data_IF_795826002596
#
_entry.id   IF_795826002596
#
_cell.length_a   1.000
_cell.length_b   1.000
_cell.length_c   1.000
_cell.angle_alpha   90.00
_cell.angle_beta   90.00
_cell.angle_gamma   90.00
#
_symmetry.space_group_name_H-M   'P 1'
#
loop_
_entity.id
_entity.type
_entity.pdbx_description
1 polymer ?
#
# COMPACT_ATOMS: atom_id res chain seq x y z
N UNK A 1 11.76 54.99 -53.13
CA UNK A 1 12.64 54.37 -53.17
C UNK A 1 13.85 54.22 -51.93
N UNK A 2 14.01 53.31 -51.20
CA UNK A 2 14.54 53.12 -50.01
C UNK A 2 16.00 53.15 -50.05
N UNK A 3 16.37 53.76 -48.68
CA UNK A 3 17.99 53.35 -48.35
C UNK A 3 18.21 52.42 -47.27
N UNK A 4 19.59 52.05 -47.38
CA UNK A 4 19.57 50.87 -47.18
C UNK A 4 19.66 50.53 -45.26
N UNK A 5 19.85 49.40 -44.74
CA UNK A 5 19.72 49.06 -42.97
C UNK A 5 21.02 49.45 -42.31
N UNK A 6 20.17 49.89 -41.20
CA UNK A 6 20.73 50.25 -39.60
C UNK A 6 20.41 48.64 -38.82
N UNK A 7 21.76 48.13 -38.61
CA UNK A 7 21.95 47.14 -37.45
C UNK A 7 21.41 47.81 -36.39
N UNK A 8 20.87 46.63 -35.67
CA UNK A 8 20.28 46.73 -34.63
C UNK A 8 20.76 45.57 -33.53
N UNK A 9 21.81 46.45 -33.10
CA UNK A 9 22.61 45.47 -31.88
C UNK A 9 22.00 44.86 -31.14
N UNK A 10 22.71 42.99 -30.88
CA UNK A 10 21.77 42.32 -29.59
C UNK A 10 22.06 43.19 -28.50
N UNK A 11 20.70 43.08 -27.55
CA UNK A 11 21.51 43.30 -26.21
C UNK A 11 21.83 41.96 -25.05
N UNK A 12 22.06 42.17 -24.06
CA UNK A 12 23.37 41.23 -23.61
C UNK A 12 22.16 40.49 -22.56
N UNK A 13 22.28 38.99 -22.67
CA UNK A 13 21.27 38.43 -21.86
C UNK A 13 22.17 37.44 -20.98
N UNK A 14 23.45 37.84 -21.05
CA UNK A 14 24.07 36.58 -20.14
C UNK A 14 24.68 37.37 -18.48
N UNK A 15 24.26 38.24 -18.11
CA UNK A 15 25.06 39.44 -16.84
C UNK A 15 23.48 38.91 -15.93
N UNK A 16 22.38 39.13 -16.41
CA UNK A 16 21.19 39.12 -15.49
C UNK A 16 21.45 37.38 -14.37
N UNK A 17 21.00 36.87 -15.01
CA UNK A 17 21.09 35.41 -15.13
C UNK A 17 21.91 34.58 -13.73
N UNK A 18 23.78 35.10 -13.64
CA UNK A 18 24.58 35.05 -12.98
C UNK A 18 23.89 35.33 -11.34
N UNK A 19 23.73 36.92 -11.55
CA UNK A 19 23.18 37.16 -10.14
C UNK A 19 22.35 36.89 -9.60
N UNK A 20 21.24 36.54 -9.90
CA UNK A 20 20.16 35.61 -9.47
C UNK A 20 20.27 33.98 -9.49
N UNK A 21 21.07 33.70 -10.21
CA UNK A 21 21.64 32.27 -9.54
C UNK A 21 22.70 32.75 -7.98
N UNK A 22 23.45 33.31 -8.02
CA UNK A 22 24.16 33.49 -6.76
C UNK A 22 22.95 33.79 -5.81
N UNK A 23 22.23 35.26 -5.64
CA UNK A 23 21.40 35.34 -4.93
C UNK A 23 20.40 34.02 -4.52
N UNK A 24 19.93 33.11 -6.00
CA UNK A 24 19.78 31.69 -5.82
C UNK A 24 20.16 30.78 -4.72
N UNK A 25 21.43 30.82 -4.81
CA UNK A 25 22.58 30.03 -3.78
C UNK A 25 23.37 30.37 -2.44
N UNK A 26 23.03 31.72 -2.57
CA UNK A 26 22.65 32.69 -1.08
C UNK A 26 21.16 32.38 -0.21
N UNK A 27 20.27 32.58 -0.75
CA UNK A 27 18.66 32.20 0.31
C UNK A 27 18.61 30.31 0.50
N UNK A 28 19.08 29.90 -0.88
CA UNK A 28 19.08 27.79 -0.25
C UNK A 28 20.22 27.67 0.51
N UNK A 29 21.57 28.44 0.67
CA UNK A 29 22.30 28.68 2.29
C UNK A 29 22.02 28.69 3.00
N UNK A 30 21.20 29.89 3.22
CA UNK A 30 20.75 30.72 4.29
C UNK A 30 19.53 29.62 4.49
N UNK A 31 18.89 29.13 3.90
CA UNK A 31 17.30 27.97 4.23
C UNK A 31 18.24 27.04 4.76
N UNK A 32 18.81 26.29 4.24
CA UNK A 32 19.62 25.56 4.63
C UNK A 32 20.35 25.58 6.35
N UNK A 33 21.16 26.46 6.31
CA UNK A 33 21.68 26.57 8.00
C UNK A 33 20.56 27.32 8.65
N UNK A 34 19.19 27.24 7.98
CA UNK A 34 18.23 27.92 9.24
C UNK A 34 17.38 26.77 9.82
N UNK A 35 17.53 25.55 8.52
CA UNK A 35 15.85 24.79 8.60
C UNK A 35 16.73 23.54 8.31
N UNK A 36 18.13 23.02 8.37
CA UNK A 36 18.38 21.70 8.13
C UNK A 36 19.07 21.09 6.71
N UNK A 37 19.92 20.38 6.77
CA UNK A 37 20.03 19.32 5.49
C UNK A 37 18.73 19.34 4.78
N UNK A 38 18.92 19.17 3.85
CA UNK A 38 17.49 18.57 3.07
C UNK A 38 16.04 19.73 3.00
N UNK A 39 16.15 20.82 3.85
CA UNK A 39 15.00 21.55 4.20
C UNK A 39 14.95 22.59 3.07
N UNK A 40 15.61 22.01 1.58
CA UNK A 40 15.24 22.86 0.26
C UNK A 40 15.89 21.78 -0.70
N UNK A 41 16.05 21.25 -2.05
CA UNK A 41 16.89 21.00 -2.65
C UNK A 41 16.09 21.18 -4.34
N UNK A 42 17.33 21.01 -4.92
CA UNK A 42 16.86 20.76 -6.55
C UNK A 42 16.13 19.70 -7.25
N UNK A 43 15.03 19.43 -7.51
CA UNK A 43 14.55 18.06 -7.57
C UNK A 43 15.49 17.60 -9.17
N UNK A 44 16.47 17.90 -9.68
CA UNK A 44 17.17 18.04 -10.55
C UNK A 44 18.25 16.89 -10.20
N UNK A 45 19.21 17.39 -9.29
CA UNK A 45 19.73 16.78 -8.17
C UNK A 45 19.41 15.48 -6.86
N UNK A 46 18.28 15.74 -7.11
CA UNK A 46 17.68 14.25 -6.14
C UNK A 46 17.72 13.08 -7.03
N UNK A 47 18.72 12.98 -7.56
CA UNK A 47 19.09 11.47 -8.13
C UNK A 47 18.83 10.31 -7.16
N UNK A 48 18.58 10.44 -6.05
CA UNK A 48 18.07 9.29 -4.84
C UNK A 48 16.91 9.47 -4.19
N UNK A 49 15.93 9.94 -4.47
CA UNK A 49 14.42 9.71 -4.46
C UNK A 49 13.95 8.21 -4.60
N UNK A 50 14.65 6.89 -4.70
CA UNK A 50 13.97 6.10 -4.86
C UNK A 50 13.52 6.00 -3.42
N UNK A 51 11.81 5.60 -3.54
CA UNK A 51 11.49 5.49 -2.87
C UNK A 51 11.34 4.13 -1.96
N UNK A 52 11.86 3.73 -0.93
CA UNK A 52 12.12 2.79 -0.30
C UNK A 52 10.72 2.39 0.25
N UNK A 53 10.43 1.10 -0.45
CA UNK A 53 9.65 0.05 0.30
C UNK A 53 9.99 -1.09 0.87
N UNK A 54 8.53 -1.35 1.32
CA UNK A 54 8.62 -2.90 2.10
C UNK A 54 7.43 -3.29 0.78
N UNK A 55 7.92 -5.07 1.12
CA UNK A 55 6.67 -5.78 0.91
C UNK A 55 5.44 -6.12 1.11
N UNK A 56 4.44 -6.59 0.67
CA UNK A 56 3.74 -7.06 1.04
C UNK A 56 3.14 -8.44 1.12
N UNK A 57 4.48 -8.95 1.11
CA UNK A 57 4.27 -10.71 1.04
C UNK A 57 3.61 -11.05 0.02
N UNK A 58 3.01 -10.62 -1.05
CA UNK A 58 2.73 -10.99 -2.52
C UNK A 58 3.48 -10.26 -3.35
N UNK A 59 4.17 -10.83 -4.74
CA UNK A 59 4.94 -10.62 -5.43
C UNK A 59 3.78 -9.69 -6.42
N UNK A 60 2.18 -10.23 -6.47
CA UNK A 60 1.50 -9.58 -7.91
C UNK A 60 0.83 -7.80 -6.98
N UNK A 61 0.91 -8.06 -5.53
CA UNK A 61 0.05 -7.03 -5.44
C UNK A 61 1.79 -6.02 -5.14
N UNK A 62 2.66 -6.62 -5.32
CA UNK A 62 3.76 -4.89 -5.03
C UNK A 62 4.13 -5.07 -6.37
N UNK A 63 4.24 -5.53 -7.37
CA UNK A 63 3.54 -5.25 -8.82
C UNK A 63 3.00 -4.01 -9.07
N UNK A 64 1.72 -4.48 -8.13
CA UNK A 64 0.48 -3.62 -8.60
C UNK A 64 0.76 -2.28 -8.21
N UNK A 65 1.05 -1.83 -6.91
CA UNK A 65 1.86 -1.06 -6.44
C UNK A 65 2.82 -0.19 -7.36
N UNK A 66 3.51 -0.48 -7.88
CA UNK A 66 4.79 -0.10 -9.38
C UNK A 66 5.45 -0.04 -8.88
N UNK A 67 6.39 0.39 -7.29
CA UNK A 67 6.95 0.45 -7.05
C UNK A 67 8.23 -0.49 -5.85
N UNK A 68 7.37 -2.05 -6.09
CA UNK A 68 7.86 -2.85 -5.75
C UNK A 68 7.24 -2.90 -4.21
N UNK A 69 6.39 -2.43 -3.43
CA UNK A 69 5.99 -2.57 -2.20
C UNK A 69 5.43 -1.26 -1.66
N UNK A 70 4.86 -1.60 -0.48
CA UNK A 70 4.24 -0.20 0.31
C UNK A 70 6.00 1.07 0.53
N UNK A 71 5.37 1.95 0.19
CA UNK A 71 6.64 3.37 0.34
C UNK A 71 6.41 3.51 2.12
N UNK A 72 7.62 3.62 2.09
CA UNK A 72 8.35 3.60 3.80
C UNK A 72 7.97 5.34 3.79
N UNK A 73 7.72 5.51 5.07
CA UNK A 73 7.28 7.06 5.65
C UNK A 73 6.03 7.75 4.91
N UNK A 74 5.26 6.90 4.47
CA UNK A 74 3.82 7.28 4.22
C UNK A 74 2.53 7.01 4.78
N UNK A 75 1.06 7.43 4.90
CA UNK A 75 0.09 7.03 4.93
C UNK A 75 -0.32 6.25 4.05
N UNK A 76 -0.87 4.70 4.24
CA UNK A 76 -1.43 4.08 3.33
C UNK A 76 -2.83 3.64 3.80
N UNK A 77 -4.10 3.82 2.91
CA UNK A 77 -5.42 2.94 3.39
C UNK A 77 -5.70 1.52 2.66
N UNK A 78 -6.01 0.90 3.48
CA UNK A 78 -6.72 -0.39 3.33
C UNK A 78 -8.11 -0.22 3.45
N UNK A 79 -9.24 -0.39 2.84
CA UNK A 79 -9.95 0.06 2.60
C UNK A 79 -11.28 -1.43 2.28
N UNK A 80 -12.07 -1.68 2.85
CA UNK A 80 -13.26 -2.92 1.91
C UNK A 80 -14.14 -3.34 2.72
N UNK A 81 -14.60 -4.16 2.01
CA UNK A 81 -15.73 -5.09 2.98
C UNK A 81 -15.57 -5.85 3.92
N UNK A 82 -16.72 -6.07 4.76
CA UNK A 82 -15.97 -6.85 5.59
C UNK A 82 -15.31 -8.35 5.52
N UNK A 83 -14.26 -8.85 5.79
CA UNK A 83 -14.26 -10.63 5.47
C UNK A 83 -13.29 -10.67 4.33
N UNK A 84 -12.82 -9.12 4.05
CA UNK A 84 -12.27 -8.72 2.81
C UNK A 84 -10.47 -9.61 2.61
N UNK A 85 -10.01 -9.36 3.75
CA UNK A 85 -8.79 -9.78 4.19
C UNK A 85 -7.95 -8.62 4.52
N UNK A 86 -8.57 -7.69 4.62
CA UNK A 86 -7.56 -5.91 5.47
C UNK A 86 -6.90 -6.41 6.43
N UNK A 87 -6.90 -7.04 7.27
CA UNK A 87 -6.04 -7.47 8.36
C UNK A 87 -5.50 -8.38 8.27
N UNK A 88 -5.83 -9.59 7.05
CA UNK A 88 -4.76 -10.43 6.81
C UNK A 88 -3.77 -9.81 5.50
N UNK A 89 -4.23 -8.67 5.44
CA UNK A 89 -2.73 -8.17 4.12
C UNK A 89 -1.88 -6.90 5.41
N UNK A 90 -3.08 -6.45 6.68
CA UNK A 90 -1.60 -5.97 7.06
C UNK A 90 -0.79 -6.63 8.20
N UNK A 91 -1.34 -7.96 8.90
CA UNK A 91 -0.49 -9.08 9.40
C UNK A 91 0.50 -9.28 8.32
N UNK A 92 0.23 -9.50 6.87
CA UNK A 92 1.53 -9.45 5.96
C UNK A 92 2.49 -9.09 5.85
N UNK A 93 2.17 -7.62 6.01
CA UNK A 93 3.15 -6.34 5.47
C UNK A 93 4.40 -6.31 6.98
N UNK A 94 3.20 -6.71 8.58
CA UNK A 94 3.90 -6.78 9.51
C UNK A 94 5.09 -8.05 9.62
N UNK A 95 4.46 -9.13 9.28
CA UNK A 95 5.56 -10.12 8.98
C UNK A 95 7.01 -10.33 7.77
N UNK A 96 6.73 -9.35 6.99
CA UNK A 96 7.47 -8.87 6.28
C UNK A 96 8.53 -7.91 6.86
N UNK A 97 7.86 -6.75 7.44
CA UNK A 97 8.91 -6.05 8.32
C UNK A 97 9.90 -6.69 9.33
N UNK A 98 9.31 -7.81 10.03
CA UNK A 98 9.81 -8.37 11.11
C UNK A 98 10.92 -9.23 10.49
N UNK A 99 10.49 -9.96 9.38
CA UNK A 99 11.65 -10.87 8.73
C UNK A 99 12.67 -9.69 8.22
N UNK A 100 12.56 -8.49 7.84
CA UNK A 100 13.89 -7.68 7.95
C UNK A 100 14.39 -7.23 8.80
N UNK A 101 13.97 -7.69 10.12
CA UNK A 101 14.79 -6.87 11.14
C UNK A 101 14.23 -6.29 11.79
N UNK A 102 13.28 -5.68 11.21
CA UNK A 102 12.02 -3.90 11.83
C UNK A 102 11.18 -4.35 12.83
N UNK A 103 10.47 -3.23 13.20
CA UNK A 103 9.77 -3.44 14.69
C UNK A 103 8.71 -3.01 14.24
N UNK A 104 7.16 -3.52 14.20
CA UNK A 104 6.16 -3.36 14.07
C UNK A 104 4.99 -2.88 15.71
N UNK A 105 4.09 -2.21 15.56
CA UNK A 105 2.99 -1.87 15.97
C UNK A 105 1.23 -2.45 14.98
N UNK A 106 1.05 -2.93 16.22
CA UNK A 106 -0.74 -2.88 15.89
C UNK A 106 -1.68 -2.13 17.13
N UNK A 107 -2.22 -1.35 16.84
CA UNK A 107 -3.79 -0.44 17.68
C UNK A 107 -4.85 -0.86 16.83
N UNK A 108 -5.01 -1.96 17.78
CA UNK A 108 -6.10 -2.60 17.41
C UNK A 108 -7.59 -2.34 18.41
N UNK A 109 -8.00 -1.12 17.65
CA UNK A 109 -9.78 -0.73 18.19
C UNK A 109 -10.76 -0.97 17.67
N UNK A 110 -10.29 -2.23 17.11
CA UNK A 110 -11.73 -3.16 16.84
C UNK A 110 -11.41 -4.43 17.80
N UNK A 111 -10.65 -4.17 18.92
CA UNK A 111 -10.75 -5.68 19.42
C UNK A 111 -10.54 -6.67 18.95
N UNK A 112 -10.28 -7.20 17.70
CA UNK A 112 -10.32 -8.21 17.17
C UNK A 112 -9.41 -9.39 16.40
N UNK A 113 -7.57 -8.43 17.01
CA UNK A 113 -6.94 -9.10 16.25
C UNK A 113 -6.94 -10.64 17.34
N UNK A 114 -6.36 -11.91 16.15
CA UNK A 114 -6.28 -12.98 17.14
C UNK A 114 -5.01 -13.37 16.65
N UNK A 115 -4.43 -13.94 17.75
CA UNK A 115 -3.05 -13.59 18.19
C UNK A 115 -2.60 -15.25 17.23
N UNK A 116 -3.54 -16.30 17.34
CA UNK A 116 -2.97 -17.50 16.59
C UNK A 116 -3.21 -17.50 15.00
N UNK A 117 -3.75 -16.40 14.75
CA UNK A 117 -3.97 -16.39 13.34
C UNK A 117 -2.71 -15.37 12.37
N UNK A 118 -2.36 -14.08 13.56
CA UNK A 118 -1.19 -13.82 13.30
C UNK A 118 0.05 -14.54 12.76
N UNK A 119 0.40 -15.55 14.08
CA UNK A 119 1.33 -16.27 14.11
C UNK A 119 1.58 -17.32 12.32
N UNK A 120 -0.03 -17.37 12.15
CA UNK A 120 -0.03 -18.59 11.04
C UNK A 120 0.34 -17.74 9.55
N UNK A 121 -0.11 -16.31 9.46
CA UNK A 121 0.33 -15.33 8.86
C UNK A 121 2.00 -15.05 8.99
N UNK A 122 2.50 -15.71 9.86
CA UNK A 122 3.95 -15.33 10.27
C UNK A 122 4.30 -14.27 10.69
N UNK A 123 3.53 -13.61 11.98
CA UNK A 123 4.03 -12.93 12.87
C UNK A 123 4.77 -12.81 13.75
N UNK A 124 5.89 -12.71 14.41
CA UNK A 124 7.09 -12.77 15.40
C UNK A 124 5.68 -11.86 16.46
N UNK A 125 4.98 -12.89 17.11
CA UNK A 125 4.28 -12.11 18.49
C UNK A 125 5.21 -11.30 19.68
N UNK A 126 6.18 -12.22 20.24
CA UNK A 126 7.21 -11.39 21.20
C UNK A 126 7.80 -10.51 20.71
N UNK A 127 8.04 -9.69 19.29
CA UNK A 127 8.45 -8.35 19.15
C UNK A 127 7.21 -7.58 18.42
N UNK A 128 5.86 -8.09 18.05
CA UNK A 128 4.72 -7.07 17.88
C UNK A 128 4.41 -6.54 19.32
N UNK A 129 4.43 -4.95 19.01
CA UNK A 129 3.67 -4.06 20.12
C UNK A 129 2.62 -3.85 19.67
N UNK A 130 1.35 -4.44 20.81
CA UNK A 130 0.03 -4.27 20.32
C UNK A 130 -0.50 -3.47 21.33
N UNK A 131 -1.71 -2.32 21.36
CA UNK A 131 -2.11 -1.69 21.94
C UNK A 131 -3.60 -1.88 21.42
N UNK A 132 -4.58 -1.63 22.50
CA UNK A 132 -5.67 -2.20 22.70
C UNK A 132 -6.47 -0.41 23.57
N UNK A 133 -6.51 0.24 22.68
CA UNK A 133 -6.82 1.90 23.16
C UNK A 133 -8.43 2.23 23.70
N UNK A 134 -8.99 2.51 24.61
CA UNK A 134 -10.14 3.02 24.63
C UNK A 134 -10.51 4.23 24.02
N UNK A 135 -9.95 5.17 23.69
CA UNK A 135 -10.61 5.98 22.50
C UNK A 135 -10.05 6.52 21.20
N UNK A 136 -10.37 7.04 20.41
CA UNK A 136 -10.06 7.59 18.74
C UNK A 136 -9.13 8.18 19.57
N UNK A 137 -8.74 9.02 19.96
CA UNK A 137 -7.78 10.26 20.49
C UNK A 137 -6.17 9.20 20.98
N UNK A 138 -6.83 8.51 22.07
CA UNK A 138 -5.83 7.75 22.78
C UNK A 138 -4.73 6.76 21.44
N UNK A 139 -5.86 6.22 20.58
CA UNK A 139 -5.22 5.57 19.71
C UNK A 139 -4.50 6.48 18.80
N UNK A 140 -5.27 7.10 18.57
CA UNK A 140 -3.69 7.92 17.47
C UNK A 140 -2.66 8.85 18.32
N UNK A 141 -2.68 8.81 19.52
CA UNK A 141 -1.14 10.02 20.44
C UNK A 141 -0.76 8.59 20.47
N UNK A 142 -0.75 6.95 20.67
CA UNK A 142 -0.14 6.30 20.63
C UNK A 142 0.97 5.99 19.54
N UNK A 143 -0.12 5.32 18.43
CA UNK A 143 0.36 6.14 17.22
C UNK A 143 1.81 6.91 17.06
N UNK A 144 1.34 8.06 17.15
CA UNK A 144 2.36 9.52 16.78
C UNK A 144 3.03 8.88 17.74
N UNK A 145 2.94 8.55 18.85
CA UNK A 145 4.49 8.19 19.92
C UNK A 145 5.59 7.49 19.63
N UNK A 146 4.47 6.57 19.06
CA UNK A 146 5.37 5.36 18.61
C UNK A 146 6.14 5.82 17.14
N UNK A 147 5.81 6.49 16.18
CA UNK A 147 5.98 7.02 14.96
C UNK A 147 7.50 7.85 15.42
N UNK A 148 7.13 9.03 16.42
CA UNK A 148 8.18 9.93 16.50
C UNK A 148 9.53 9.06 17.43
N UNK A 149 9.38 7.61 18.02
CA UNK A 149 10.38 6.90 18.51
C UNK A 149 11.20 6.71 17.39
N UNK A 150 11.09 7.05 15.72
CA UNK A 150 11.76 6.38 14.65
C UNK A 150 12.54 4.76 14.93
N UNK A 151 11.82 4.20 15.65
CA UNK A 151 12.17 3.04 16.21
C UNK A 151 11.32 1.73 14.75
N UNK A 152 9.64 1.96 15.12
CA UNK A 152 8.59 1.35 14.22
C UNK A 152 8.83 1.64 12.65
N UNK A 153 9.14 0.43 11.94
CA UNK A 153 8.80 0.30 10.75
C UNK A 153 7.52 0.72 9.94
N UNK A 154 6.56 -0.34 10.75
CA UNK A 154 5.35 -0.19 10.17
C UNK A 154 4.30 -0.70 11.34
N UNK A 155 3.57 0.62 11.25
CA UNK A 155 2.23 0.68 12.26
C UNK A 155 1.17 0.70 11.46
N UNK A 156 0.55 -0.58 12.08
CA UNK A 156 -1.60 -0.47 11.82
C UNK A 156 -2.44 0.04 12.84
N UNK A 157 -3.22 0.66 12.51
CA UNK A 157 -4.66 1.59 12.88
C UNK A 157 -5.71 0.82 12.50
N UNK A 158 -6.21 -0.38 13.43
CA UNK A 158 -7.10 -1.08 12.93
C UNK A 158 -8.46 -0.62 13.90
N UNK A 159 -9.51 -0.56 13.30
CA UNK A 159 -9.83 0.09 11.92
C UNK A 159 -10.51 1.88 12.88
N UNK A 160 -10.08 2.89 11.62
CA UNK A 160 -10.91 4.13 11.46
C UNK A 160 -11.83 4.11 11.43
N UNK A 161 -12.92 3.37 11.56
CA UNK A 161 -14.11 3.13 11.64
C UNK A 161 -14.65 2.91 12.94
N UNK A 162 -13.78 2.78 14.07
CA UNK A 162 -13.60 2.46 15.78
C UNK A 162 -13.23 3.21 16.42
N UNK A 163 -12.69 4.47 15.72
CA UNK A 163 -11.84 5.74 16.82
C UNK A 163 -13.01 6.83 17.09
N UNK A 164 -13.61 6.22 17.97
CA UNK A 164 -14.74 7.00 18.54
C UNK A 164 -14.11 7.90 19.38
N UNK A 165 -13.96 9.01 19.76
CA UNK A 165 -14.03 10.55 20.39
C UNK A 165 -14.15 9.93 21.82
N UNK A 166 -13.35 10.48 22.66
CA UNK A 166 -13.92 10.39 24.49
C UNK A 166 -14.87 11.17 25.16
N UNK A 167 -15.29 12.49 24.39
CA UNK A 167 -16.85 12.97 24.12
C UNK A 167 -17.41 11.79 23.82
N UNK A 168 -17.56 11.38 22.88
CA UNK A 168 -18.92 9.97 22.21
C UNK A 168 -18.92 9.12 23.29
N UNK A 169 -17.76 8.57 23.69
CA UNK A 169 -18.17 7.29 24.44
C UNK A 169 -18.25 7.41 25.73
N UNK A 170 -18.37 8.96 26.37
CA UNK A 170 -18.72 9.62 27.84
C UNK A 170 -19.97 9.62 27.77
N UNK A 171 -20.39 9.95 26.37
CA UNK A 171 -21.52 10.51 26.24
C UNK A 171 -23.00 9.93 26.23
N UNK A 172 -24.47 9.90 25.72
CA UNK A 172 -25.52 8.74 25.58
C UNK A 172 -25.85 8.59 24.34
N UNK A 173 -25.99 6.95 24.53
CA UNK A 173 -26.55 6.57 22.82
C UNK A 173 -28.00 7.70 22.65
N UNK A 174 -27.96 8.32 21.24
CA UNK A 174 -29.27 9.05 20.90
C UNK A 174 -28.00 10.66 20.77
N UNK A 175 -27.12 11.30 21.35
CA UNK A 175 -26.42 11.98 21.36
C UNK A 175 -25.92 12.61 20.51
N UNK A 176 -26.25 13.66 19.91
CA UNK A 176 -25.97 14.04 18.30
C UNK A 176 -24.22 14.19 18.00
N UNK A 177 -23.18 13.52 17.61
CA UNK A 177 -21.92 14.30 17.71
C UNK A 177 -21.58 14.06 16.03
N UNK A 178 -22.21 14.66 15.60
CA UNK A 178 -22.09 14.62 13.87
C UNK A 178 -20.47 15.41 13.96
N UNK A 179 -19.65 14.49 13.02
CA UNK A 179 -18.38 14.93 12.42
C UNK A 179 -17.23 14.39 13.41
N UNK A 180 -17.92 14.15 14.86
CA UNK A 180 -16.85 14.28 15.55
C UNK A 180 -15.26 13.62 15.32
N UNK A 181 -15.44 11.94 14.99
CA UNK A 181 -14.27 11.61 13.95
C UNK A 181 -13.76 12.29 12.62
N UNK A 182 -14.26 13.00 12.26
CA UNK A 182 -13.66 13.71 11.08
C UNK A 182 -12.67 14.67 11.21
N UNK A 183 -13.55 15.54 12.32
CA UNK A 183 -12.61 16.19 12.75
C UNK A 183 -10.94 15.75 13.90
N UNK A 184 -11.55 14.58 14.71
CA UNK A 184 -10.44 13.59 15.23
C UNK A 184 -9.17 13.84 14.04
N UNK A 185 -9.72 12.81 12.49
CA UNK A 185 -8.78 12.37 11.70
C UNK A 185 -8.01 13.61 11.16
N UNK A 186 -8.52 14.88 11.08
CA UNK A 186 -8.64 15.90 10.04
C UNK A 186 -7.33 16.64 11.05
N UNK A 187 -7.16 16.33 12.22
CA UNK A 187 -5.94 16.53 13.38
C UNK A 187 -5.22 16.04 13.40
N UNK A 188 -5.59 14.53 13.23
CA UNK A 188 -4.43 13.39 13.64
C UNK A 188 -3.46 13.31 12.20
N UNK A 189 -4.41 13.36 11.14
CA UNK A 189 -3.57 13.59 9.44
C UNK A 189 -2.54 14.63 9.47
N UNK A 190 -3.00 15.62 10.09
CA UNK A 190 -1.98 16.82 10.35
C UNK A 190 -0.70 16.76 10.88
N UNK A 191 -0.97 16.13 11.81
CA UNK A 191 0.06 15.48 13.03
C UNK A 191 1.01 14.72 12.58
N UNK A 192 0.77 13.93 12.44
CA UNK A 192 1.20 12.12 11.90
C UNK A 192 1.93 12.70 10.08
N UNK A 193 1.15 12.99 9.82
CA UNK A 193 2.17 13.21 8.07
C UNK A 193 3.65 14.08 8.46
N UNK A 194 3.85 14.53 8.99
CA UNK A 194 5.09 15.35 9.65
C UNK A 194 6.48 14.67 10.25
N UNK A 195 5.49 13.68 11.13
CA UNK A 195 6.28 12.59 11.85
C UNK A 195 7.18 11.27 11.17
N UNK A 196 5.59 11.00 10.37
CA UNK A 196 5.54 9.75 9.50
C UNK A 196 6.76 10.28 8.53
N UNK A 197 6.78 10.89 7.88
CA UNK A 197 7.74 11.36 6.69
C UNK A 197 9.04 11.09 7.26
N UNK A 198 9.40 11.36 8.31
CA UNK A 198 10.73 11.64 9.10
C UNK A 198 10.95 10.35 9.78
N UNK A 199 10.78 9.59 10.08
CA UNK A 199 10.91 8.54 10.97
C UNK A 199 10.84 6.97 9.71
N UNK A 200 10.52 7.32 8.45
CA UNK A 200 10.53 5.66 7.73
C UNK A 200 9.66 4.96 7.82
N UNK A 201 8.90 5.19 8.91
CA UNK A 201 7.24 4.34 9.35
C UNK A 201 6.20 4.40 7.91
N UNK A 202 6.14 2.82 7.51
CA UNK A 202 4.72 3.11 7.31
C UNK A 202 3.56 2.75 7.90
N UNK A 203 2.32 4.27 8.10
CA UNK A 203 1.59 4.02 8.54
C UNK A 203 0.29 3.68 7.74
N UNK A 204 -0.22 2.02 8.18
CA UNK A 204 -1.50 1.87 7.55
C UNK A 204 -2.80 1.48 8.30
N UNK A 205 -3.93 2.71 8.12
CA UNK A 205 -5.27 2.67 8.32
C UNK A 205 -5.84 1.79 7.27
N UNK A 206 -6.23 0.62 8.56
CA UNK A 206 -7.67 -0.30 8.05
C UNK A 206 -8.78 1.01 8.07
N UNK A 207 -9.73 0.53 6.75
CA UNK A 207 -11.30 1.27 6.65
C UNK A 207 -12.02 0.26 6.60
N UNK A 208 -13.47 0.69 6.89
CA UNK A 208 -15.06 -0.26 6.24
C UNK A 208 -15.17 0.68 5.29
N UNK A 209 -16.22 0.33 4.57
CA UNK A 209 -17.06 0.71 3.42
C UNK A 209 -18.40 1.17 4.01
N UNK A 210 -18.98 2.14 3.67
CA UNK A 210 -20.27 2.73 4.18
C UNK A 210 -21.13 2.77 3.15
N UNK A 211 -22.34 3.36 2.94
CA UNK A 211 -23.53 3.87 1.71
C UNK A 211 -23.57 5.10 2.51
N UNK A 212 -23.85 6.08 1.01
CA UNK A 212 -24.21 7.73 1.15
C UNK A 212 -25.30 7.51 1.04
N UNK A 213 -26.57 7.65 1.71
CA UNK A 213 -27.70 7.59 1.99
C UNK A 213 -28.16 9.04 0.77
N UNK A 214 -28.80 8.39 -0.17
CA UNK A 214 -29.42 9.56 -1.58
C UNK A 214 -28.54 9.62 -2.54
N UNK A 215 -27.42 8.67 -2.74
CA UNK A 215 -26.78 8.94 -3.97
C UNK A 215 -27.83 7.91 -5.41
N UNK A 216 -28.38 8.63 -6.47
CA UNK A 216 -29.03 8.10 -7.40
C UNK A 216 -28.51 7.66 -8.26
N UNK A 217 -27.45 8.07 -8.30
CA UNK A 217 -26.17 8.23 -9.49
C UNK A 217 -24.94 7.92 -9.72
N UNK A 218 -24.09 7.33 -9.88
CA UNK A 218 -22.37 6.76 -9.25
C UNK A 218 -22.40 5.88 -8.12
N UNK A 219 -21.26 6.10 -7.62
CA UNK A 219 -20.94 4.54 -7.33
C UNK A 219 -20.88 5.54 -5.38
N UNK A 220 -22.29 4.51 -4.83
CA UNK A 220 -22.16 5.16 -3.30
C UNK A 220 -21.71 4.84 -2.48
N UNK A 221 -20.62 4.35 -2.31
CA UNK A 221 -19.62 3.88 -1.45
C UNK A 221 -18.82 4.68 -0.90
N UNK A 222 -18.32 4.88 0.50
CA UNK A 222 -17.73 6.26 1.04
C UNK A 222 -16.96 5.01 2.20
N UNK A 223 -16.25 6.20 2.87
CA UNK A 223 -15.22 5.08 4.35
C UNK A 223 -15.23 6.33 5.29
N UNK A 224 -15.26 5.94 6.38
CA UNK A 224 -15.54 6.58 7.86
C UNK A 224 -14.36 7.26 7.78
N UNK A 225 -14.14 8.35 8.94
CA UNK A 225 -13.21 9.31 9.30
C UNK A 225 -13.14 10.58 8.11
N UNK A 226 -14.45 10.67 7.71
CA UNK A 226 -14.48 12.14 6.66
C UNK A 226 -13.18 11.74 5.35
N UNK A 227 -12.81 12.95 4.95
CA UNK A 227 -11.88 12.88 3.86
C UNK A 227 -10.64 13.40 4.06
N UNK A 228 -9.83 13.16 5.04
CA UNK A 228 -8.94 14.03 5.42
C UNK A 228 -7.88 12.49 4.93
N UNK A 229 -7.77 11.16 5.40
CA UNK A 229 -7.40 9.69 5.22
C UNK A 229 -6.79 10.11 3.85
N UNK A 230 -8.41 10.19 2.69
CA UNK A 230 -8.15 9.94 1.68
C UNK A 230 -6.97 11.01 0.72
N UNK A 231 -6.86 12.23 1.49
CA UNK A 231 -5.62 12.96 0.74
C UNK A 231 -5.03 13.02 1.05
N UNK A 232 -4.67 12.97 2.38
CA UNK A 232 -2.94 12.33 3.07
C UNK A 232 -2.38 11.16 2.96
N UNK A 233 -3.00 10.06 2.59
CA UNK A 233 -2.94 8.85 2.17
C UNK A 233 -2.13 8.95 0.85
N UNK A 234 -1.02 8.08 0.69
CA UNK A 234 -0.09 8.12 -0.19
C UNK A 234 -0.47 7.10 -1.19
N UNK A 235 -0.98 5.77 -0.46
CA UNK A 235 -1.44 4.67 -1.23
C UNK A 235 -3.14 4.15 -0.49
N UNK A 236 -4.01 4.07 -1.61
CA UNK A 236 -5.42 3.56 -1.13
C UNK A 236 -5.39 2.27 -1.88
N UNK A 237 -5.80 1.13 -1.04
CA UNK A 237 -6.00 0.08 -1.65
C UNK A 237 -7.44 -0.23 -1.56
N UNK A 238 -8.36 -0.54 -2.32
CA UNK A 238 -9.60 -1.41 -2.22
C UNK A 238 -9.34 -2.52 -2.18
N UNK A 239 -9.57 -3.49 -1.31
CA UNK A 239 -10.05 -4.97 -1.67
C UNK A 239 -10.91 -5.71 -1.07
N UNK A 240 -11.43 -6.65 -2.02
CA UNK A 240 -12.43 -7.53 -1.72
C UNK A 240 -12.25 -9.18 -2.20
N UNK A 241 -12.88 -9.45 -1.32
CA UNK A 241 -12.89 -11.11 -1.75
C UNK A 241 -13.60 -11.31 -2.82
N UNK A 242 -13.39 -11.96 -4.12
CA UNK A 242 -13.84 -12.13 -4.94
C UNK A 242 -14.48 -13.57 -5.18
N UNK A 243 -13.88 -15.17 -4.80
CA UNK A 243 -14.65 -16.31 -4.73
C UNK A 243 -14.23 -16.80 -3.75
N UNK A 244 -14.50 -17.77 -2.88
CA UNK A 244 -14.14 -19.16 -1.95
C UNK A 244 -13.08 -20.37 -3.14
N UNK A 245 -11.92 -20.57 -2.42
CA UNK A 245 -11.20 -21.86 -2.40
C UNK A 245 -11.84 -22.55 -1.59
N UNK A 246 -11.61 -23.96 -2.69
CA UNK A 246 -12.24 -24.79 -1.79
C UNK A 246 -11.49 -26.06 -2.55
N UNK A 247 -11.13 -27.53 -1.52
CA UNK A 247 -11.23 -28.68 -1.74
C UNK A 247 -12.12 -29.22 -2.59
N UNK A 248 -11.42 -30.34 -3.08
CA UNK A 248 -12.38 -31.23 -4.16
C UNK A 248 -13.64 -31.69 -3.47
N UNK A 249 -13.63 -32.23 -1.84
CA UNK A 249 -14.43 -32.27 -1.24
C UNK A 249 -15.22 -31.33 -0.21
N UNK A 250 -15.50 -29.97 -1.50
CA UNK A 250 -16.13 -28.95 -0.80
C UNK A 250 -15.50 -28.10 0.42
N UNK A 251 -14.89 -28.31 1.00
CA UNK A 251 -14.24 -27.51 2.49
C UNK A 251 -14.15 -26.35 1.88
N UNK A 252 -14.31 -24.97 2.73
CA UNK A 252 -13.50 -23.79 2.30
C UNK A 252 -12.11 -24.05 2.77
N UNK A 253 -11.09 -23.32 2.24
CA UNK A 253 -9.80 -23.52 2.75
C UNK A 253 -9.25 -21.97 2.44
N UNK A 254 -9.69 -21.05 1.71
CA UNK A 254 -9.30 -19.67 1.53
C UNK A 254 -10.29 -19.16 0.51
N UNK A 255 -9.75 -17.70 0.60
CA UNK A 255 -10.76 -17.01 -0.29
C UNK A 255 -9.96 -15.90 -1.78
N UNK A 256 -9.91 -15.98 -3.15
CA UNK A 256 -9.44 -15.41 -3.89
C UNK A 256 -9.76 -13.97 -3.56
N UNK A 257 -8.64 -13.48 -3.83
CA UNK A 257 -8.79 -11.51 -2.82
C UNK A 257 -8.07 -10.85 -4.26
N UNK A 258 -9.28 -9.71 -4.59
CA UNK A 258 -8.46 -9.21 -5.39
C UNK A 258 -8.47 -7.50 -5.00
N UNK A 259 -7.45 -6.61 -5.32
CA UNK A 259 -7.19 -5.25 -5.19
C UNK A 259 -6.91 -4.65 -5.77
N UNK A 260 -7.42 -3.44 -6.22
CA UNK A 260 -7.72 -2.08 -6.66
C UNK A 260 -6.83 -0.95 -6.04
N UNK A 261 -5.59 -0.28 -7.05
CA UNK A 261 -4.37 0.65 -5.90
C UNK A 261 -5.78 1.71 -6.55
N UNK A 262 -6.80 2.47 -5.82
CA UNK A 262 -7.38 3.61 -6.16
C UNK A 262 -6.96 4.87 -5.99
N UNK A 263 -5.94 4.99 -5.35
CA UNK A 263 -4.95 6.25 -5.34
C UNK A 263 -3.36 5.70 -4.87
N UNK A 264 -2.28 5.97 -5.93
CA UNK A 264 -0.87 6.09 -5.73
C UNK A 264 0.23 7.41 -5.96
N UNK A 265 0.48 7.67 -5.05
CA UNK A 265 1.46 8.94 -5.14
C UNK A 265 2.91 9.09 -5.61
N UNK A 266 3.31 7.40 -5.75
CA UNK A 266 4.91 7.15 -6.38
C UNK A 266 4.81 6.19 -7.05
N UNK A 267 3.88 5.60 -8.04
CA UNK A 267 3.51 5.14 -9.30
C UNK A 267 2.19 5.53 -9.72
N UNK A 268 2.29 4.88 -11.11
CA UNK A 268 0.59 5.04 -11.83
C UNK A 268 -0.32 4.52 -10.56
N UNK A 269 -1.58 4.92 -10.45
CA UNK A 269 -2.87 4.87 -10.34
C UNK A 269 -3.53 3.64 -10.49
N UNK A 270 -4.47 3.25 -10.01
CA UNK A 270 -5.26 2.15 -10.87
C UNK A 270 -5.17 0.79 -11.59
N UNK A 271 -4.19 0.44 -10.88
CA UNK A 271 -3.92 -0.75 -10.92
C UNK A 271 -4.32 -1.75 -10.12
N UNK A 272 -4.92 -3.66 -10.84
CA UNK A 272 -5.52 -4.11 -10.10
C UNK A 272 -4.39 -5.42 -10.24
N UNK A 273 -4.97 -6.36 -9.23
CA UNK A 273 -4.44 -7.82 -9.02
C UNK A 273 -5.40 -8.49 -8.27
N UNK A 274 -5.10 -10.26 -8.43
CA UNK A 274 -5.76 -11.30 -8.16
C UNK A 274 -4.96 -12.08 -6.98
N UNK A 275 -5.10 -12.74 -6.09
CA UNK A 275 -4.11 -12.92 -5.02
C UNK A 275 -5.05 -14.18 -4.40
N UNK A 276 -4.33 -15.43 -3.83
CA UNK A 276 -5.21 -16.00 -2.67
C UNK A 276 -4.28 -15.85 -1.53
N UNK A 277 -5.82 -15.58 -0.37
CA UNK A 277 -5.85 -15.87 1.01
C UNK A 277 -6.07 -16.83 1.46
N UNK A 278 -5.22 -18.08 2.03
CA UNK A 278 -5.86 -18.88 2.50
C UNK A 278 -5.57 -19.02 4.11
N UNK A 279 -6.13 -19.96 4.64
CA UNK A 279 -6.63 -19.83 6.06
C UNK A 279 -5.30 -20.53 6.96
N UNK A 280 -4.97 -21.39 6.29
CA UNK A 280 -3.18 -22.12 6.90
C UNK A 280 -2.09 -21.35 6.54
N UNK A 281 -1.70 -19.76 5.79
CA UNK A 281 -0.89 -19.34 5.98
C UNK A 281 -0.69 -17.89 5.56
N UNK A 282 -2.04 -17.44 5.14
CA UNK A 282 -2.29 -15.98 4.79
C UNK A 282 -2.09 -15.79 3.73
N UNK A 283 -1.79 -14.50 2.86
CA UNK A 283 -1.12 -14.26 1.37
C UNK A 283 -0.44 -15.43 1.29
N UNK A 284 -0.92 -16.06 -0.05
CA UNK A 284 -0.05 -17.32 -0.92
C UNK A 284 1.06 -16.59 -1.84
N UNK A 285 2.62 -16.51 -1.15
CA UNK A 285 3.70 -15.87 -2.13
C UNK A 285 3.68 -16.69 -3.23
N UNK A 286 3.53 -18.08 -2.94
CA UNK A 286 3.62 -18.77 -4.10
C UNK A 286 2.34 -19.32 -5.34
N UNK A 287 1.45 -18.84 -4.75
CA UNK A 287 0.23 -18.48 -5.47
C UNK A 287 0.30 -16.84 -6.31
N UNK A 288 0.96 -15.93 -6.01
CA UNK A 288 1.04 -14.86 -6.89
C UNK A 288 2.19 -15.47 -7.98
N UNK A 289 3.43 -16.47 -7.67
CA UNK A 289 4.38 -16.69 -8.47
C UNK A 289 3.83 -17.36 -9.62
N UNK A 290 3.21 -18.31 -8.91
CA UNK A 290 2.48 -19.37 -10.24
C UNK A 290 1.55 -18.63 -11.17
N UNK A 291 0.52 -17.59 -10.76
CA UNK A 291 -0.22 -17.17 -11.28
C UNK A 291 0.30 -15.96 -12.61
N UNK A 292 1.23 -14.95 -12.05
CA UNK A 292 2.36 -14.46 -12.75
C UNK A 292 2.90 -15.51 -13.81
N UNK A 293 3.26 -16.56 -13.36
CA UNK A 293 4.56 -16.88 -14.43
C UNK A 293 3.69 -17.56 -15.39
N UNK A 294 2.28 -17.83 -15.26
CA UNK A 294 1.24 -18.35 -16.04
C UNK A 294 1.09 -17.27 -17.21
N UNK A 295 0.37 -16.19 -16.48
CA UNK A 295 -0.25 -15.40 -16.91
C UNK A 295 0.66 -14.49 -18.05
N UNK A 296 1.76 -14.21 -17.50
CA UNK A 296 2.81 -13.65 -18.62
C UNK A 296 3.68 -15.04 -18.93
N UNK A 297 3.42 -16.17 -19.13
CA UNK A 297 3.73 -17.11 -20.33
C UNK A 297 5.22 -17.62 -20.15
N UNK A 298 5.50 -17.75 -18.82
CA UNK A 298 6.42 -18.06 -18.28
C UNK A 298 7.02 -19.39 -17.90
N UNK A 299 5.62 -19.87 -17.36
CA UNK A 299 5.48 -20.79 -16.85
C UNK A 299 3.85 -21.55 -18.31
N UNK A 300 4.27 -22.77 -18.88
CA UNK A 300 3.35 -23.27 -19.71
C UNK A 300 2.55 -24.26 -19.10
N UNK A 301 1.10 -23.58 -19.42
CA UNK A 301 0.08 -24.67 -18.80
C UNK A 301 -0.98 -25.66 -20.05
N UNK A 302 -0.21 -26.99 -19.70
CA UNK A 302 -0.93 -28.22 -20.69
C UNK A 302 -1.84 -28.74 -20.43
N UNK A 303 -3.35 -28.80 -20.41
CA UNK A 303 -4.24 -29.62 -19.43
C UNK A 303 -4.22 -29.03 -17.97
N UNK A 304 -4.24 -29.75 -17.52
CA UNK A 304 -3.37 -29.90 -15.68
C UNK A 304 -1.89 -29.70 -15.20
N UNK A 305 -0.97 -30.04 -16.27
CA UNK A 305 0.21 -29.96 -16.14
C UNK A 305 0.88 -28.62 -16.15
N UNK A 306 1.51 -27.71 -15.29
CA UNK A 306 2.28 -26.98 -15.14
C UNK A 306 3.97 -27.27 -15.34
N UNK A 307 4.05 -26.42 -16.83
CA UNK A 307 6.16 -26.79 -16.51
C UNK A 307 6.46 -25.18 -16.37
N UNK A 308 7.51 -25.73 -16.63
CA UNK A 308 8.91 -24.56 -16.65
C UNK A 308 10.17 -25.01 -17.29
N UNK A 309 10.23 -24.40 -18.77
CA UNK A 309 11.49 -24.46 -19.66
C UNK A 309 11.36 -26.04 -19.90
N UNK A 310 10.48 -26.70 -20.25
CA UNK A 310 10.08 -27.65 -20.38
C UNK A 310 10.40 -28.86 -19.21
N UNK A 311 10.15 -28.57 -17.84
CA UNK A 311 10.28 -29.46 -16.96
C UNK A 311 9.01 -28.91 -15.80
N UNK A 312 8.76 -30.50 -15.38
CA UNK A 312 7.29 -30.40 -15.09
C UNK A 312 7.17 -29.56 -13.81
N UNK A 313 6.67 -28.61 -12.98
CA UNK A 313 6.61 -28.04 -12.01
C UNK A 313 5.79 -28.86 -11.44
N UNK A 314 4.28 -29.24 -11.97
CA UNK A 314 3.39 -29.91 -10.83
C UNK A 314 2.05 -30.15 -11.96
N UNK A 315 1.42 -31.48 -11.05
CA UNK A 315 -0.16 -31.87 -11.74
C UNK A 315 -0.90 -30.80 -11.44
N UNK A 316 -1.63 -29.57 -11.36
CA UNK A 316 -2.53 -28.47 -11.01
C UNK A 316 -1.69 -27.57 -10.25
N UNK A 317 -2.43 -26.83 -9.40
CA UNK A 317 -1.99 -25.65 -9.03
C UNK A 317 -1.47 -25.94 -7.69
N UNK A 318 -1.96 -26.52 -6.76
CA UNK A 318 -1.84 -27.19 -5.29
C UNK A 318 -0.47 -27.62 -5.53
N UNK A 319 -0.24 -28.73 -6.39
CA UNK A 319 1.22 -29.03 -6.61
C UNK A 319 2.11 -28.55 -7.25
N UNK A 320 2.09 -27.73 -7.98
CA UNK A 320 3.08 -26.59 -8.60
C UNK A 320 3.47 -25.65 -7.21
N UNK A 321 2.51 -25.11 -6.77
CA UNK A 321 2.36 -24.22 -5.37
C UNK A 321 3.14 -25.13 -4.45
N UNK A 322 3.17 -26.06 -3.67
CA UNK A 322 4.13 -27.10 -3.30
C UNK A 322 5.24 -27.19 -3.86
N UNK A 323 5.54 -27.61 -5.05
CA UNK A 323 7.07 -27.43 -6.05
C UNK A 323 7.66 -26.22 -5.66
N UNK A 324 6.86 -25.12 -5.71
CA UNK A 324 7.77 -24.17 -5.61
C UNK A 324 8.30 -23.61 -3.89
N UNK A 325 7.16 -24.04 -3.01
CA UNK A 325 7.80 -23.89 -1.45
C UNK A 325 8.56 -24.98 -1.51
N UNK A 326 8.90 -25.88 -2.04
CA UNK A 326 10.24 -26.98 -1.80
C UNK A 326 11.57 -26.73 -2.24
N UNK A 327 11.66 -25.97 -3.63
CA UNK A 327 12.59 -25.94 -4.17
C UNK A 327 12.68 -23.76 -4.68
N UNK A 328 13.15 -23.03 -3.14
CA UNK A 328 13.39 -21.91 -3.53
C UNK A 328 13.95 -20.94 -4.54
N UNK A 329 14.98 -22.00 -5.01
CA UNK A 329 15.97 -21.87 -5.86
C UNK A 329 15.00 -21.49 -7.27
N UNK A 330 14.48 -22.57 -8.13
CA UNK A 330 13.15 -22.22 -8.90
C UNK A 330 12.17 -21.02 -8.78
N UNK A 331 11.85 -21.08 -7.82
CA UNK A 331 10.74 -19.71 -7.18
C UNK A 331 11.60 -18.64 -7.53
N UNK A 332 12.74 -18.21 -7.00
CA UNK A 332 13.42 -17.10 -7.39
C UNK A 332 13.60 -16.79 -8.73
N UNK A 333 14.12 -18.35 -9.73
CA UNK A 333 14.31 -17.90 -10.89
C UNK A 333 12.91 -16.88 -11.51
N UNK A 334 12.18 -17.72 -11.38
CA UNK A 334 10.65 -17.52 -12.48
C UNK A 334 10.49 -16.18 -12.00
N UNK A 335 10.60 -15.54 -10.44
CA UNK A 335 10.51 -14.49 -9.97
C UNK A 335 11.24 -13.25 -10.30
N UNK A 336 12.22 -13.69 -10.81
CA UNK A 336 13.06 -12.63 -11.36
C UNK A 336 12.98 -12.78 -13.02
N UNK A 337 12.29 -13.70 -13.75
CA UNK A 337 11.90 -13.13 -14.90
C UNK A 337 10.45 -12.98 -14.97
N UNK A 338 9.62 -12.65 -13.58
CA UNK A 338 8.59 -12.02 -13.87
C UNK A 338 9.07 -10.61 -13.99
N UNK A 339 9.75 -10.11 -12.91
CA UNK A 339 9.78 -8.59 -12.92
C UNK A 339 10.88 -8.31 -13.84
N UNK A 340 11.29 -8.94 -14.96
CA UNK A 340 12.04 -8.72 -15.65
C UNK A 340 11.60 -8.78 -17.12
N UNK A 341 9.99 -9.18 -16.95
CA UNK A 341 9.09 -9.16 -18.28
C UNK A 341 7.78 -8.44 -17.87
N UNK A 342 7.32 -7.88 -16.71
CA UNK A 342 6.01 -7.22 -16.04
C UNK A 342 6.33 -5.67 -16.17
N UNK A 343 6.05 -5.21 -16.89
CA UNK A 343 6.13 -3.44 -17.04
C UNK A 343 4.60 -3.04 -16.86
N UNK A 344 4.44 -2.42 -15.31
CA UNK A 344 3.31 -2.35 -14.89
C UNK A 344 3.05 -0.29 -15.50
N UNK A 345 1.79 -0.54 -16.21
CA UNK A 345 1.48 0.59 -16.47
C UNK A 345 -0.36 1.24 -15.97
N UNK A 346 0.00 2.21 -15.21
CA UNK A 346 -1.83 2.60 -14.61
C UNK A 346 -2.81 1.91 -15.48
N UNK A 347 -3.71 1.43 -14.84
CA UNK A 347 -4.92 1.45 -15.35
C UNK A 347 -4.83 -0.24 -15.27
N UNK A 348 -3.94 -0.77 -15.72
CA UNK A 348 -3.94 -2.08 -16.05
C UNK A 348 -4.17 -3.24 -14.86
N UNK A 349 -4.52 -4.33 -15.34
CA UNK A 349 -4.69 -5.71 -14.42
C UNK A 349 -3.47 -6.68 -14.17
N UNK A 350 -2.86 -6.64 -12.82
CA UNK A 350 -0.98 -7.33 -13.61
C UNK A 350 -1.71 -8.75 -13.16
N UNK A 351 -2.65 -9.18 -12.47
CA UNK A 351 -3.16 -10.44 -12.60
C UNK A 351 -4.54 -10.76 -13.12
N UNK A 352 -5.02 -12.07 -12.99
CA UNK A 352 -6.69 -11.99 -13.43
C UNK A 352 -6.92 -11.62 -14.24
N UNK A 353 -7.24 -12.98 -15.70
CA UNK A 353 -7.37 -12.61 -16.99
C UNK A 353 -8.26 -11.24 -17.55
N UNK A 354 -7.96 -11.11 -18.81
CA UNK A 354 -8.90 -9.98 -19.46
C UNK A 354 -10.01 -10.88 -19.97
N UNK A 355 -10.07 -12.71 -20.12
CA UNK A 355 -10.90 -12.83 -20.96
C UNK A 355 -12.57 -13.23 -20.09
N UNK A 356 -12.63 -12.61 -19.23
CA UNK A 356 -13.66 -12.30 -18.98
C UNK A 356 -14.86 -10.88 -19.05
N UNK A 357 -13.95 -10.19 -19.56
CA UNK A 357 -15.00 -8.66 -20.20
C UNK A 357 -15.44 -8.83 -21.82
N UNK A 358 -15.00 -9.61 -21.93
CA UNK A 358 -16.11 -10.09 -23.74
C UNK A 358 -17.66 -10.71 -23.76
N UNK A 359 -18.07 -10.97 -21.84
CA UNK A 359 -19.12 -11.46 -21.98
C UNK A 359 -20.47 -10.50 -21.38
N UNK A 360 -20.10 -9.21 -21.27
CA UNK A 360 -21.09 -7.95 -20.96
C UNK A 360 -20.92 -6.53 -21.94
N UNK A 361 -21.32 -7.07 -23.24
CA UNK A 361 -21.60 -6.16 -24.25
C UNK A 361 -22.83 -6.94 -24.42
#
# INVERSE_FOLDING_TARGET
>A
MSKPATTKAAAPVATADLAARKNLELAVSSITKQFGEGSIMRLGDAHKMSVETLSTGSLAIDLALGVGGLPRGRIVEIFGPESSGKTTFCLSVIAEAQRRGGLAAFVDVEHALDPKYARIVGVNLDDLLVSQPDSGEDALNIAETLIRSNAIDVIVVDSVAALVSKAELDGQMGDATVGSQARLMSQAMRRLTAVISKSKCICIFTNQIREKIGVMFGNPETTPGGRALKFFASVRVDIRRKDQIKTPEGRVIGNRTKVKIVKNKVAPPFTECEFDIMYDEGISRMGSVLDLGLEHKILEKKGAWISFEGELVGQGRDAAKQTLKEKPELAEKITKLVLEKVNVTGGQAVTGSEEEKEKED
#
